data_IF_924197653076
#
_entry.id   IF_924197653076
#
_cell.length_a   1.000
_cell.length_b   1.000
_cell.length_c   1.000
_cell.angle_alpha   90.00
_cell.angle_beta   90.00
_cell.angle_gamma   90.00
#
_symmetry.space_group_name_H-M   'P 1'
#
loop_
_entity.id
_entity.type
_entity.pdbx_description
1 polymer ?
#
# COMPACT_ATOMS: atom_id res chain seq x y z
N UNK A 1 -18.04 -31.43 -11.98
CA UNK A 1 -19.06 -30.85 -10.86
C UNK A 1 -18.14 -30.45 -9.50
N UNK A 2 -18.13 -29.24 -9.38
CA UNK A 2 -17.68 -28.75 -7.89
C UNK A 2 -18.56 -27.56 -7.55
N UNK A 3 -19.37 -28.21 -6.43
CA UNK A 3 -19.59 -27.59 -5.49
C UNK A 3 -19.60 -26.46 -5.69
N UNK A 4 -20.25 -25.15 -5.83
CA UNK A 4 -19.69 -23.84 -5.04
C UNK A 4 -20.18 -23.68 -3.60
N UNK A 5 -19.42 -23.99 -2.55
CA UNK A 5 -20.01 -23.39 -1.27
C UNK A 5 -20.48 -22.00 -1.62
N UNK A 6 -21.96 -21.83 -1.58
CA UNK A 6 -22.56 -20.70 -0.67
C UNK A 6 -21.97 -20.35 0.05
N UNK A 7 -21.13 -19.31 0.88
CA UNK A 7 -21.11 -18.59 2.45
C UNK A 7 -22.60 -18.33 2.84
N UNK A 8 -23.09 -18.34 3.69
CA UNK A 8 -25.07 -18.01 3.83
C UNK A 8 -24.44 -16.55 3.73
N UNK A 9 -25.25 -15.63 3.54
CA UNK A 9 -25.31 -14.34 3.82
C UNK A 9 -26.38 -14.07 4.97
N UNK A 10 -25.25 -14.08 6.32
CA UNK A 10 -25.92 -13.89 7.52
C UNK A 10 -26.40 -12.08 7.55
N UNK A 11 -28.13 -12.03 8.35
CA UNK A 11 -28.16 -10.59 8.74
C UNK A 11 -27.11 -9.41 9.32
N UNK A 12 -26.86 -8.29 8.38
CA UNK A 12 -26.28 -7.07 8.91
C UNK A 12 -24.22 -8.06 9.29
N UNK A 13 -24.09 -7.93 8.14
CA UNK A 13 -22.06 -7.95 8.35
C UNK A 13 -21.75 -6.28 8.95
N UNK A 14 -21.53 -6.20 9.76
CA UNK A 14 -21.19 -4.94 10.44
C UNK A 14 -19.74 -5.23 10.05
N UNK A 15 -19.15 -4.70 8.80
CA UNK A 15 -17.69 -5.01 8.29
C UNK A 15 -16.88 -4.15 9.08
N UNK A 16 -16.56 -3.86 10.05
CA UNK A 16 -15.37 -3.03 10.71
C UNK A 16 -14.51 -2.56 10.04
N UNK A 17 -14.45 -3.14 9.11
CA UNK A 17 -12.90 -2.21 8.05
C UNK A 17 -12.43 -2.55 7.04
N UNK A 18 -11.65 -2.13 5.85
CA UNK A 18 -11.37 -2.22 4.34
C UNK A 18 -10.62 -3.97 4.57
N UNK A 19 -10.12 -3.71 4.96
CA UNK A 19 -9.49 -5.81 5.04
C UNK A 19 -10.21 -6.88 5.56
N UNK A 20 -11.89 -6.78 6.04
CA UNK A 20 -12.84 -7.54 6.09
C UNK A 20 -13.41 -7.51 4.82
N UNK A 21 -13.54 -6.36 4.48
CA UNK A 21 -14.30 -6.28 2.81
C UNK A 21 -13.47 -6.88 1.62
N UNK A 22 -12.07 -6.50 1.91
CA UNK A 22 -11.02 -7.76 0.81
C UNK A 22 -10.90 -8.84 1.30
N UNK A 23 -11.02 -9.78 2.43
CA UNK A 23 -11.41 -10.97 2.82
C UNK A 23 -12.74 -11.84 2.46
N UNK A 24 -13.58 -10.61 2.43
CA UNK A 24 -15.06 -11.50 1.45
C UNK A 24 -14.98 -11.48 0.39
N UNK A 25 -13.89 -11.05 -0.30
CA UNK A 25 -13.43 -10.87 -1.67
C UNK A 25 -12.56 -12.36 -2.46
N UNK A 26 -11.95 -12.95 -1.44
CA UNK A 26 -10.48 -13.44 -1.63
C UNK A 26 -11.43 -14.45 -2.56
N UNK A 27 -12.09 -15.61 -2.39
CA UNK A 27 -12.79 -16.62 -3.20
C UNK A 27 -13.52 -16.41 -4.61
N UNK A 28 -13.71 -14.85 -4.75
CA UNK A 28 -14.13 -14.93 -6.07
C UNK A 28 -13.27 -14.20 -6.96
N UNK A 29 -13.97 -15.32 -8.38
CA UNK A 29 -12.85 -14.45 -9.46
C UNK A 29 -12.79 -13.11 -10.00
N UNK A 30 -13.94 -12.52 -9.92
CA UNK A 30 -14.30 -10.99 -9.93
C UNK A 30 -13.62 -10.15 -9.06
N UNK A 31 -12.68 -10.66 -8.21
CA UNK A 31 -11.99 -9.67 -6.95
C UNK A 31 -11.45 -8.31 -7.54
N UNK A 32 -12.09 -7.32 -7.26
CA UNK A 32 -11.30 -6.04 -7.85
C UNK A 32 -11.25 -5.33 -6.14
N UNK A 33 -11.47 -5.92 -5.45
CA UNK A 33 -11.18 -5.16 -4.24
C UNK A 33 -10.24 -5.35 -3.19
N UNK A 34 -9.30 -6.03 -3.32
CA UNK A 34 -7.75 -6.39 -2.59
C UNK A 34 -6.68 -5.64 -3.62
N UNK A 35 -6.05 -4.93 -3.40
CA UNK A 35 -4.65 -4.16 -4.21
C UNK A 35 -3.66 -5.57 -4.54
N UNK A 36 -3.37 -6.03 -3.38
CA UNK A 36 -2.30 -7.31 -3.74
C UNK A 36 -2.77 -7.85 -5.55
N UNK A 37 -1.22 -7.75 -5.96
CA UNK A 37 -0.87 -8.48 -7.21
C UNK A 37 -1.87 -9.44 -7.73
N UNK A 38 -2.58 -9.86 -8.76
CA UNK A 38 -3.17 -10.76 -8.84
C UNK A 38 -3.50 -10.73 -10.73
N UNK A 39 -2.56 -9.86 -10.93
CA UNK A 39 -2.31 -10.21 -12.51
C UNK A 39 -1.83 -12.22 -12.96
N UNK A 40 -1.55 -12.41 -14.37
CA UNK A 40 -0.94 -13.30 -14.81
C UNK A 40 0.59 -12.95 -14.84
N UNK A 41 1.77 -14.01 -14.27
CA UNK A 41 2.95 -13.96 -14.20
C UNK A 41 3.41 -13.47 -16.49
N UNK A 42 4.23 -12.94 -15.83
CA UNK A 42 5.24 -12.72 -17.03
C UNK A 42 5.61 -13.92 -17.31
N UNK A 43 6.22 -14.31 -18.34
CA UNK A 43 7.55 -15.14 -19.08
C UNK A 43 8.68 -15.71 -18.39
N UNK A 44 9.17 -14.30 -17.55
CA UNK A 44 10.21 -13.73 -16.65
C UNK A 44 10.10 -14.48 -15.64
N UNK A 45 8.60 -13.99 -14.69
CA UNK A 45 7.98 -14.87 -13.50
C UNK A 45 8.04 -16.08 -13.43
N UNK A 46 7.57 -16.40 -14.56
CA UNK A 46 7.33 -17.98 -14.80
C UNK A 46 8.52 -18.77 -14.78
N UNK A 47 9.90 -18.57 -15.25
CA UNK A 47 10.74 -19.37 -14.66
C UNK A 47 11.23 -19.06 -13.55
N UNK A 48 10.86 -18.25 -12.98
CA UNK A 48 11.75 -17.81 -11.76
C UNK A 48 10.40 -18.91 -10.60
N UNK A 49 9.16 -18.70 -10.80
CA UNK A 49 8.53 -20.12 -10.40
C UNK A 49 8.75 -21.31 -10.40
N UNK A 50 9.27 -21.68 -11.82
CA UNK A 50 9.61 -23.10 -11.90
C UNK A 50 10.94 -23.42 -11.64
N UNK A 51 11.73 -22.46 -11.16
CA UNK A 51 13.14 -22.61 -10.58
C UNK A 51 12.49 -22.58 -8.83
N UNK A 52 12.02 -22.45 -8.34
CA UNK A 52 11.61 -22.58 -6.72
C UNK A 52 12.36 -23.50 -5.51
N UNK A 53 12.53 -25.29 -6.36
CA UNK A 53 13.35 -25.71 -6.10
C UNK A 53 14.44 -25.50 -5.50
N UNK A 54 14.98 -24.80 -6.55
CA UNK A 54 16.86 -24.41 -6.59
C UNK A 54 16.72 -23.01 -5.69
N UNK A 55 15.83 -22.55 -5.59
CA UNK A 55 15.95 -21.26 -4.68
C UNK A 55 15.84 -21.69 -3.47
N UNK A 56 15.12 -22.80 -3.05
CA UNK A 56 14.60 -23.13 -1.77
C UNK A 56 16.55 -23.60 -0.85
N UNK A 57 16.97 -24.62 -1.85
CA UNK A 57 18.20 -24.85 -1.63
C UNK A 57 19.63 -23.57 -1.71
N UNK A 58 19.56 -23.13 -2.18
CA UNK A 58 20.04 -22.26 -2.45
C UNK A 58 20.04 -21.44 -0.73
N UNK A 59 18.62 -20.76 -0.89
CA UNK A 59 18.62 -20.07 -0.08
C UNK A 59 19.02 -20.37 1.66
N UNK A 60 19.04 -22.03 1.34
CA UNK A 60 19.13 -22.51 2.98
C UNK A 60 20.71 -23.00 2.95
N UNK A 61 21.55 -22.51 1.85
CA UNK A 61 23.24 -22.91 2.56
C UNK A 61 23.59 -21.14 2.72
N UNK A 62 23.21 -20.47 2.32
CA UNK A 62 23.70 -18.86 2.63
C UNK A 62 23.17 -18.42 3.93
N UNK A 63 24.10 -17.43 4.67
CA UNK A 63 23.78 -16.80 5.46
C UNK A 63 22.74 -16.08 5.50
N UNK A 64 21.72 -15.94 6.43
CA UNK A 64 20.39 -14.87 6.37
C UNK A 64 21.20 -13.03 5.86
N UNK A 65 22.03 -13.01 6.52
CA UNK A 65 22.45 -11.53 5.97
C UNK A 65 23.03 -11.51 4.94
N UNK A 66 23.60 -12.43 4.08
CA UNK A 66 23.64 -12.09 2.67
C UNK A 66 22.66 -12.04 2.03
N UNK A 67 21.77 -13.21 2.17
CA UNK A 67 20.10 -13.75 1.08
C UNK A 67 19.73 -11.87 1.77
N UNK A 68 19.44 -11.30 2.55
CA UNK A 68 19.13 -9.89 2.96
C UNK A 68 19.75 -9.05 2.30
N UNK A 69 21.06 -8.96 2.14
CA UNK A 69 21.70 -7.44 1.77
C UNK A 69 21.49 -7.69 -0.13
N UNK A 70 21.33 -8.73 -0.43
CA UNK A 70 20.82 -9.20 -2.01
C UNK A 70 19.71 -8.86 -1.85
N UNK A 71 18.77 -9.21 -1.32
CA UNK A 71 17.38 -9.29 -1.28
C UNK A 71 17.07 -7.08 -1.51
N UNK A 72 17.86 -6.80 -0.63
CA UNK A 72 17.65 -5.30 -0.22
C UNK A 72 18.62 -4.22 -1.39
N UNK A 73 19.68 -4.37 -1.95
CA UNK A 73 20.00 -4.19 -3.24
C UNK A 73 19.12 -4.19 -4.34
N UNK A 74 18.49 -5.62 -4.98
CA UNK A 74 17.51 -5.88 -5.75
C UNK A 74 16.21 -4.40 -5.63
N UNK A 75 15.59 -4.76 -4.37
CA UNK A 75 14.61 -4.24 -4.36
C UNK A 75 14.81 -2.60 -4.30
N UNK A 76 15.65 -2.36 -3.84
CA UNK A 76 15.70 -0.51 -2.93
C UNK A 76 16.39 0.11 -4.50
N UNK A 77 17.17 -0.76 -5.35
CA UNK A 77 18.05 -0.39 -6.40
C UNK A 77 17.18 -0.41 -7.52
N UNK A 78 16.08 -1.06 -7.36
CA UNK A 78 15.10 -0.89 -8.58
C UNK A 78 14.23 0.29 -8.17
N UNK A 79 14.38 0.59 -7.04
CA UNK A 79 12.90 1.83 -7.09
C UNK A 79 14.08 2.82 -6.91
N UNK A 80 15.29 2.62 -7.31
CA UNK A 80 16.03 3.97 -7.34
C UNK A 80 16.32 4.83 -5.60
N UNK A 81 16.06 3.82 -4.80
CA UNK A 81 16.65 4.03 -3.28
C UNK A 81 17.98 3.77 -2.93
N UNK A 82 18.86 4.37 -3.59
CA UNK A 82 20.56 4.09 -3.61
C UNK A 82 21.17 4.20 -2.45
N UNK A 83 20.15 5.54 -1.10
CA UNK A 83 20.76 6.17 0.07
C UNK A 83 20.27 5.10 1.35
N UNK A 84 19.47 3.97 1.08
CA UNK A 84 18.95 3.36 2.23
C UNK A 84 20.06 2.91 3.11
N UNK A 85 19.55 2.65 4.20
CA UNK A 85 21.46 1.85 4.88
C UNK A 85 21.27 1.07 5.17
N UNK A 86 21.83 0.42 3.72
CA UNK A 86 21.94 -1.52 3.91
C UNK A 86 22.93 -1.86 4.56
N UNK A 87 23.76 -1.67 5.49
CA UNK A 87 24.65 -2.85 6.03
C UNK A 87 24.85 -2.13 7.77
N UNK A 88 23.76 -1.58 8.20
CA UNK A 88 23.88 -1.19 9.62
C UNK A 88 22.98 -1.75 10.37
N UNK A 89 22.54 -3.19 10.05
CA UNK A 89 21.28 -3.09 10.83
C UNK A 89 20.08 -2.55 11.04
N UNK A 90 19.87 -1.31 10.17
CA UNK A 90 18.34 -0.46 10.56
C UNK A 90 17.37 -0.53 9.33
N UNK A 91 17.49 -2.11 8.52
CA UNK A 91 16.57 -2.22 7.65
C UNK A 91 15.57 -3.52 7.97
N UNK A 92 14.90 -3.74 8.57
CA UNK A 92 14.53 -4.87 9.59
C UNK A 92 13.16 -5.65 8.66
N UNK A 93 13.54 -6.92 8.36
CA UNK A 93 12.49 -7.81 7.52
C UNK A 93 10.98 -7.99 8.28
N UNK A 94 9.60 -7.78 7.54
CA UNK A 94 8.88 -7.99 8.14
C UNK A 94 7.72 -8.82 6.92
N UNK A 95 6.94 -9.78 7.35
CA UNK A 95 5.69 -10.21 6.74
C UNK A 95 5.14 -9.49 6.07
N UNK A 96 4.81 -8.15 5.77
CA UNK A 96 3.93 -7.19 5.35
C UNK A 96 4.06 -6.03 6.21
N UNK A 97 3.66 -4.95 5.05
CA UNK A 97 3.69 -3.34 5.46
C UNK A 97 2.87 -3.62 6.79
N UNK A 98 1.73 -3.93 7.24
CA UNK A 98 0.79 -4.14 8.76
C UNK A 98 1.67 -4.21 9.32
N UNK A 99 2.49 -5.24 9.81
CA UNK A 99 3.21 -5.70 10.87
C UNK A 99 4.12 -4.69 10.93
N UNK A 100 5.12 -4.47 9.80
CA UNK A 100 6.08 -2.98 10.14
C UNK A 100 5.23 -1.73 10.87
N UNK A 101 4.11 -1.41 10.77
CA UNK A 101 3.00 -0.71 11.14
C UNK A 101 3.11 -0.96 12.40
N UNK A 102 2.36 -2.32 12.99
CA UNK A 102 2.54 -2.55 14.12
C UNK A 102 4.08 -2.31 15.15
N UNK A 103 4.69 -2.62 14.31
CA UNK A 103 6.09 -2.16 15.46
C UNK A 103 6.03 -0.99 15.69
N UNK A 104 6.12 -0.22 14.50
CA UNK A 104 6.34 1.18 14.58
C UNK A 104 4.85 1.88 15.45
N UNK A 105 3.96 1.61 15.45
CA UNK A 105 3.00 1.95 15.98
C UNK A 105 2.73 1.66 18.17
N UNK A 106 3.35 0.99 18.08
CA UNK A 106 3.93 0.02 19.65
C UNK A 106 5.46 1.11 20.04
N UNK A 107 5.96 1.19 18.46
CA UNK A 107 7.17 1.94 19.20
C UNK A 107 6.98 3.41 19.77
N UNK A 108 6.09 4.05 18.94
CA UNK A 108 5.73 5.40 19.13
C UNK A 108 4.72 5.36 20.35
N UNK A 109 4.18 4.85 20.45
CA UNK A 109 3.07 4.61 21.67
C UNK A 109 3.89 4.48 23.23
N UNK A 110 4.79 4.14 23.45
CA UNK A 110 6.10 4.42 24.20
C UNK A 110 6.59 5.97 24.29
N UNK A 111 7.17 6.80 23.48
CA UNK A 111 7.32 8.01 23.41
C UNK A 111 6.80 9.29 23.08
N UNK A 112 5.33 9.22 22.65
CA UNK A 112 4.36 9.91 22.07
C UNK A 112 3.22 9.75 22.63
N UNK A 113 1.99 10.69 22.57
CA UNK A 113 0.74 10.90 22.55
C UNK A 113 -0.13 10.77 21.40
N UNK A 114 0.29 11.70 20.40
CA UNK A 114 -0.13 11.86 19.09
C UNK A 114 0.48 11.69 18.21
N UNK A 115 -0.09 11.45 17.06
CA UNK A 115 0.30 11.44 15.09
C UNK A 115 -0.32 12.17 14.47
N UNK A 116 0.16 12.84 13.60
CA UNK A 116 -0.33 13.63 12.48
C UNK A 116 -0.46 12.82 11.73
N UNK A 117 -1.94 12.37 11.07
CA UNK A 117 -1.79 11.55 9.90
C UNK A 117 -2.41 11.83 8.29
N UNK A 118 -2.21 11.62 7.50
CA UNK A 118 -2.71 12.04 6.35
C UNK A 118 -4.16 11.49 5.98
N UNK A 119 -4.98 12.01 5.67
CA UNK A 119 -6.70 12.24 5.46
C UNK A 119 -6.63 12.41 3.81
N UNK A 120 -7.35 11.44 2.98
CA UNK A 120 -7.98 10.24 3.28
C UNK A 120 -6.37 9.06 3.11
N UNK A 121 -6.64 8.02 4.14
CA UNK A 121 -5.38 6.98 3.88
C UNK A 121 -6.32 5.68 4.23
N UNK A 122 -5.15 4.46 3.63
CA UNK A 122 -6.16 3.10 3.89
C UNK A 122 -6.27 2.81 5.75
N UNK A 123 -7.61 2.15 6.09
CA UNK A 123 -7.78 2.81 7.50
C UNK A 123 -7.44 1.57 8.58
N UNK A 124 -6.69 0.38 7.92
CA UNK A 124 -5.72 -0.04 8.88
C UNK A 124 -4.49 1.22 9.93
N UNK A 125 -3.83 1.51 9.20
CA UNK A 125 -3.32 2.58 9.63
C UNK A 125 -3.55 3.72 10.36
N UNK A 126 -4.48 4.15 10.97
CA UNK A 126 -5.08 4.62 12.18
C UNK A 126 -5.87 3.64 12.93
N UNK A 127 -6.28 2.73 12.42
CA UNK A 127 -7.06 1.28 13.30
C UNK A 127 -5.78 0.78 14.31
N UNK A 128 -4.32 0.63 13.61
CA UNK A 128 -3.42 0.04 14.33
C UNK A 128 -2.87 1.56 15.36
N UNK A 129 -2.91 2.55 14.91
CA UNK A 129 -2.30 3.73 15.59
C UNK A 129 -3.25 3.81 16.74
N UNK A 130 -4.75 3.91 16.97
CA UNK A 130 -5.44 4.04 17.63
C UNK A 130 -5.42 3.09 18.64
N UNK A 131 -5.34 1.48 18.27
CA UNK A 131 -5.42 0.18 18.85
C UNK A 131 -4.11 0.32 20.00
N UNK A 132 -2.94 1.31 19.74
CA UNK A 132 -1.91 1.15 20.82
C UNK A 132 -1.93 2.67 21.94
N UNK A 133 -3.13 3.03 21.34
CA UNK A 133 -3.72 4.38 22.48
C UNK A 133 -3.04 5.72 21.98
N UNK A 134 -2.47 6.15 20.62
CA UNK A 134 -2.39 7.10 19.91
C UNK A 134 -3.33 8.14 19.43
N UNK A 135 -3.56 9.37 20.08
CA UNK A 135 -4.10 10.28 19.20
C UNK A 135 -3.92 10.69 17.87
N UNK A 136 -4.99 10.78 17.11
CA UNK A 136 -4.75 10.80 15.58
C UNK A 136 -5.17 12.46 15.36
N UNK A 137 -4.76 13.41 14.91
CA UNK A 137 -4.83 14.47 14.49
C UNK A 137 -4.73 14.09 12.51
N UNK A 138 -5.73 14.78 12.24
CA UNK A 138 -5.94 14.87 10.71
C UNK A 138 -5.27 15.91 9.63
N UNK A 139 -4.25 15.12 8.73
CA UNK A 139 -3.63 16.32 7.86
C UNK A 139 -4.39 15.96 6.34
N UNK A 140 -4.89 16.96 5.64
CA UNK A 140 -4.93 16.59 4.49
C UNK A 140 -4.52 16.49 3.44
N UNK A 141 -4.78 15.35 2.45
CA UNK A 141 -3.25 15.14 1.81
C UNK A 141 -2.93 16.40 0.73
N UNK A 142 -3.78 16.75 0.90
CA UNK A 142 -3.14 18.32 -0.35
C UNK A 142 -2.66 19.25 0.40
N UNK A 143 -2.60 19.27 1.38
CA UNK A 143 -1.54 20.53 1.98
C UNK A 143 -0.11 19.72 2.39
N UNK A 144 0.14 18.44 2.55
CA UNK A 144 1.76 17.42 2.19
C UNK A 144 2.19 18.47 1.60
N UNK A 145 3.45 19.32 1.86
CA UNK A 145 4.49 19.79 1.26
C UNK A 145 4.26 21.60 1.02
N UNK A 146 2.80 21.95 1.89
CA UNK A 146 3.10 23.20 2.20
C UNK A 146 4.17 23.84 2.86
N UNK A 147 4.31 25.44 3.29
CA UNK A 147 5.31 26.02 3.41
C UNK A 147 4.61 26.23 5.34
N UNK A 148 3.75 26.16 5.63
CA UNK A 148 3.27 26.05 6.87
C UNK A 148 2.04 25.16 7.46
N UNK A 149 2.51 24.66 8.34
CA UNK A 149 2.03 23.00 8.94
C UNK A 149 1.89 23.19 10.29
N UNK A 150 1.87 24.64 11.26
CA UNK A 150 2.25 24.91 12.61
C UNK A 150 0.61 24.29 13.19
N UNK A 151 -0.45 24.98 12.79
CA UNK A 151 -1.38 23.99 13.15
C UNK A 151 -1.52 22.91 13.69
N UNK A 152 -0.82 21.73 12.82
CA UNK A 152 -1.03 20.25 13.31
C UNK A 152 0.39 20.25 13.88
N UNK A 153 1.39 20.82 13.21
CA UNK A 153 2.52 19.94 13.77
C UNK A 153 2.87 20.29 15.17
N UNK A 154 2.66 21.82 15.86
CA UNK A 154 2.97 22.43 16.98
C UNK A 154 2.39 21.04 17.83
N UNK A 155 1.39 19.92 17.84
CA UNK A 155 0.61 19.63 18.67
C UNK A 155 0.79 17.80 18.58
N UNK A 156 1.91 17.31 17.33
CA UNK A 156 2.33 15.60 17.39
C UNK A 156 3.47 15.42 18.15
N UNK A 157 3.91 13.89 17.76
CA UNK A 157 5.30 13.69 18.21
C UNK A 157 5.59 13.33 16.67
N UNK A 158 4.72 12.76 16.10
CA UNK A 158 4.96 12.70 14.40
C UNK A 158 3.94 12.57 13.33
N UNK A 159 4.53 12.72 12.34
CA UNK A 159 3.96 12.92 11.21
C UNK A 159 4.01 11.55 10.10
N UNK A 160 2.49 10.97 10.29
CA UNK A 160 2.46 9.64 9.15
C UNK A 160 2.10 9.74 7.79
N UNK A 161 2.83 9.64 6.53
CA UNK A 161 2.29 10.01 5.49
C UNK A 161 2.70 8.84 4.77
N UNK A 162 1.88 8.45 4.03
CA UNK A 162 1.55 7.06 2.82
C UNK A 162 1.95 7.86 1.40
N UNK A 163 2.59 7.85 0.77
CA UNK A 163 3.42 8.08 -0.85
C UNK A 163 3.85 7.15 -1.52
N UNK A 164 2.96 6.94 -2.71
CA UNK A 164 2.01 7.03 -3.56
C UNK A 164 0.82 6.69 -2.32
N UNK A 165 -0.07 7.41 -2.37
CA UNK A 165 -1.08 7.55 -1.12
C UNK A 165 -2.31 6.82 -1.81
N UNK A 166 -2.82 5.63 -0.65
CA UNK A 166 -4.11 4.90 -1.08
C UNK A 166 -5.13 5.18 -0.12
N UNK A 167 -6.03 5.98 -0.77
CA UNK A 167 -6.69 5.06 -2.51
C UNK A 167 -6.84 6.37 -3.61
N UNK A 168 -5.96 7.56 -3.25
CA UNK A 168 -5.79 8.74 -4.09
C UNK A 168 -4.87 8.79 -5.19
N UNK A 169 -3.79 8.21 -5.09
CA UNK A 169 -2.17 7.53 -5.66
C UNK A 169 -1.44 9.02 -5.82
N UNK A 170 -1.81 10.00 -4.78
CA UNK A 170 -1.49 10.98 -4.54
C UNK A 170 0.06 11.07 -4.41
N UNK A 171 1.42 11.21 -4.92
CA UNK A 171 2.68 11.36 -4.57
C UNK A 171 3.00 12.49 -4.09
N UNK A 172 4.02 12.28 -3.02
CA UNK A 172 4.74 13.55 -2.48
C UNK A 172 5.87 13.83 -3.20
N UNK A 173 6.00 15.16 -3.72
CA UNK A 173 7.22 15.13 -5.23
C UNK A 173 8.45 15.28 -3.88
N UNK A 174 9.69 15.33 -4.33
CA UNK A 174 11.10 15.03 -3.74
C UNK A 174 10.92 16.45 -2.88
N UNK A 175 10.43 17.72 -3.37
CA UNK A 175 10.41 19.29 -2.59
C UNK A 175 9.45 18.85 -1.64
N UNK A 176 8.74 18.39 -1.99
CA UNK A 176 7.63 18.24 -0.64
C UNK A 176 7.62 17.45 0.73
N UNK A 177 8.63 16.82 -0.11
CA UNK A 177 9.25 15.62 1.13
C UNK A 177 10.90 16.56 1.75
N UNK A 178 11.23 17.25 0.88
CA UNK A 178 12.48 17.74 1.54
C UNK A 178 11.28 19.06 2.41
N UNK A 179 10.81 19.79 2.42
CA UNK A 179 10.15 20.72 3.21
C UNK A 179 9.62 20.23 4.02
N UNK A 180 8.12 19.16 4.18
CA UNK A 180 8.03 18.92 5.36
C UNK A 180 9.12 18.20 6.40
N UNK A 181 9.88 17.49 6.15
CA UNK A 181 11.43 16.46 6.55
C UNK A 181 11.89 17.80 7.33
N UNK A 182 12.56 18.95 7.02
CA UNK A 182 12.95 19.98 7.88
C UNK A 182 12.11 20.49 8.81
N UNK A 183 10.30 20.80 8.10
CA UNK A 183 9.65 20.83 9.26
C UNK A 183 9.96 19.98 10.58
N UNK A 184 9.97 19.10 9.88
CA UNK A 184 9.46 17.90 11.54
C UNK A 184 11.36 17.83 12.00
N UNK A 185 12.98 17.99 11.61
CA UNK A 185 13.94 18.36 11.95
C UNK A 185 13.94 19.60 12.88
N UNK A 186 13.21 20.55 12.44
CA UNK A 186 12.73 21.61 13.25
C UNK A 186 12.44 22.07 14.25
N UNK A 187 11.40 20.45 14.59
CA UNK A 187 10.56 20.72 15.89
C UNK A 187 10.95 19.07 16.21
N UNK A 188 11.94 18.51 16.11
CA UNK A 188 12.32 17.29 16.86
C UNK A 188 11.02 16.65 16.83
N UNK A 189 10.56 16.09 15.45
CA UNK A 189 9.41 15.43 14.86
C UNK A 189 10.02 14.14 14.34
N UNK A 190 8.96 12.85 14.47
CA UNK A 190 9.59 11.56 13.77
C UNK A 190 8.80 11.66 12.33
N UNK A 191 8.94 11.49 11.39
CA UNK A 191 8.44 11.14 9.92
C UNK A 191 8.55 10.01 10.23
N UNK A 192 7.35 9.70 9.54
CA UNK A 192 7.55 8.20 8.96
C UNK A 192 6.47 8.12 7.76
N UNK A 193 6.85 7.44 6.51
CA UNK A 193 6.58 7.09 5.56
C UNK A 193 6.17 5.46 4.87
N UNK A 194 4.79 5.48 4.66
CA UNK A 194 4.62 4.21 4.26
C UNK A 194 4.51 4.48 2.46
N UNK A 195 5.35 3.61 1.52
CA UNK A 195 5.50 3.39 0.74
C UNK A 195 5.23 2.68 -0.20
N UNK A 196 4.60 1.88 0.60
CA UNK A 196 3.78 0.64 -0.26
C UNK A 196 3.23 0.26 -1.97
N UNK A 197 3.24 1.66 -2.12
CA UNK A 197 2.87 1.86 -3.48
C UNK A 197 3.95 2.52 -4.57
N UNK A 198 5.23 2.68 -4.13
CA UNK A 198 5.90 3.51 -4.85
C UNK A 198 6.15 2.97 -5.92
N UNK A 199 6.26 1.65 -6.38
CA UNK A 199 6.58 0.96 -7.49
C UNK A 199 5.68 1.18 -8.70
N UNK A 200 5.06 1.76 -8.77
CA UNK A 200 3.76 2.40 -9.70
C UNK A 200 4.05 3.57 -10.01
N UNK A 201 4.44 4.08 -9.76
CA UNK A 201 4.28 5.53 -10.38
C UNK A 201 6.07 6.11 -10.26
N UNK A 202 6.51 6.05 -11.26
CA UNK A 202 7.72 6.69 -11.16
C UNK A 202 8.10 8.04 -10.65
N UNK A 203 7.01 8.74 -10.50
CA UNK A 203 7.20 9.99 -9.67
C UNK A 203 7.75 9.96 -8.31
N UNK A 204 7.36 8.80 -7.70
CA UNK A 204 7.59 8.30 -6.17
C UNK A 204 9.14 7.57 -6.41
N UNK A 205 10.17 7.96 -7.10
CA UNK A 205 11.46 6.98 -7.41
C UNK A 205 12.53 7.65 -7.60
N UNK A 206 12.27 8.60 -6.71
CA UNK A 206 13.40 10.33 -6.20
C UNK A 206 13.94 9.25 -4.65
N UNK A 207 15.21 9.20 -4.63
CA UNK A 207 15.70 8.65 -3.68
C UNK A 207 15.38 9.61 -2.13
N UNK A 208 14.40 8.88 -1.42
CA UNK A 208 13.32 9.49 -0.27
C UNK A 208 14.73 9.38 0.54
N UNK A 209 15.20 8.39 1.39
CA UNK A 209 16.66 7.85 1.93
C UNK A 209 17.14 9.22 1.96
N UNK A 210 17.94 9.54 1.00
CA UNK A 210 18.73 10.89 0.39
C UNK A 210 18.00 11.55 1.53
N UNK A 211 17.05 12.44 1.15
CA UNK A 211 15.83 13.47 1.02
C UNK A 211 15.68 13.62 2.35
N UNK A 212 15.64 12.06 3.52
CA UNK A 212 15.44 11.91 4.66
C UNK A 212 16.56 12.13 5.27
N UNK A 213 17.92 11.57 4.91
CA UNK A 213 19.10 11.88 5.86
C UNK A 213 19.65 12.98 5.83
N UNK A 214 19.28 14.03 4.39
CA UNK A 214 20.14 15.45 4.53
C UNK A 214 19.48 15.92 5.42
N UNK A 215 17.86 15.68 5.32
CA UNK A 215 17.27 16.84 6.10
C UNK A 215 17.57 17.09 8.09
N UNK A 216 17.98 15.91 8.37
CA UNK A 216 18.62 15.58 9.82
C UNK A 216 17.46 15.62 10.56
N UNK A 217 15.97 15.04 10.07
CA UNK A 217 15.04 14.88 11.36
C UNK A 217 15.24 13.21 11.40
N UNK A 218 14.32 13.21 12.29
CA UNK A 218 14.12 11.32 12.78
C UNK A 218 13.18 11.26 12.07
N UNK A 219 13.10 9.55 11.31
CA UNK A 219 12.62 9.03 10.30
C UNK A 219 12.88 7.53 10.16
N UNK A 220 11.18 7.29 10.16
CA UNK A 220 10.91 5.27 9.52
C UNK A 220 10.31 5.49 8.01
N UNK A 221 10.89 4.65 7.57
CA UNK A 221 10.25 4.38 5.93
C UNK A 221 9.41 2.59 5.89
N UNK A 222 8.74 2.97 5.87
CA UNK A 222 7.73 1.34 5.34
C UNK A 222 7.90 0.95 3.97
N UNK A 223 7.96 -0.05 3.59
CA UNK A 223 8.21 -0.50 2.43
C UNK A 223 7.43 -1.65 2.37
N UNK A 224 6.62 -1.93 0.69
CA UNK A 224 6.16 -3.02 0.80
C UNK A 224 6.03 -4.14 -0.82
N UNK A 225 6.50 -5.33 -0.98
CA UNK A 225 6.60 -5.90 -2.46
C UNK A 225 5.38 -6.62 -2.78
N UNK A 226 4.43 -6.55 -1.61
CA UNK A 226 2.83 -7.19 -2.13
C UNK A 226 2.12 -6.44 -2.80
N UNK A 227 2.52 -5.69 -3.13
CA UNK A 227 1.63 -4.83 -4.16
C UNK A 227 2.08 -5.17 -5.69
N UNK A 228 3.23 -5.23 -6.14
CA UNK A 228 3.97 -5.49 -7.57
C UNK A 228 3.79 -6.80 -8.16
N UNK A 229 4.06 -7.91 -7.65
CA UNK A 229 4.24 -9.21 -7.97
C UNK A 229 3.27 -10.06 -8.01
N UNK A 230 2.42 -11.04 -8.33
CA UNK A 230 1.30 -11.77 -7.96
C UNK A 230 2.39 -13.51 -7.30
N UNK A 231 2.81 -13.32 -6.27
CA UNK A 231 3.42 -14.16 -5.75
C UNK A 231 2.72 -15.12 -4.62
N UNK A 232 1.45 -14.84 -4.52
CA UNK A 232 0.51 -15.64 -3.53
C UNK A 232 0.37 -15.07 -2.25
N UNK A 233 0.88 -13.71 -1.57
CA UNK A 233 1.07 -13.52 -0.55
C UNK A 233 2.82 -13.75 0.01
N UNK A 234 3.53 -14.58 -0.83
CA UNK A 234 5.01 -14.51 -0.63
C UNK A 234 5.46 -13.14 -0.76
N UNK A 235 5.52 -12.47 0.40
CA UNK A 235 5.92 -10.97 0.08
C UNK A 235 6.28 -10.33 1.46
N UNK A 236 7.52 -9.21 1.59
CA UNK A 236 8.38 -8.68 2.29
C UNK A 236 8.24 -7.10 2.27
N UNK A 237 7.60 -7.17 3.90
CA UNK A 237 7.58 -5.30 4.07
C UNK A 237 8.97 -5.43 4.77
N UNK A 238 9.61 -3.90 4.56
CA UNK A 238 10.75 -3.94 5.49
C UNK A 238 10.03 -2.19 6.27
N UNK A 239 10.95 -2.29 7.49
CA UNK A 239 10.53 -1.45 8.56
C UNK A 239 12.10 -0.41 8.39
N UNK A 240 12.24 0.70 7.86
CA UNK A 240 13.60 1.11 7.87
C UNK A 240 13.49 2.56 8.44
N UNK A 241 14.89 2.85 9.62
CA UNK A 241 15.02 3.35 10.62
C UNK A 241 16.23 4.22 10.30
N UNK A 242 15.94 5.54 10.65
CA UNK A 242 17.09 6.83 11.01
C UNK A 242 18.38 5.74 12.00
N UNK A 243 19.50 6.60 11.82
CA UNK A 243 20.17 6.21 12.73
C UNK A 243 19.96 6.49 14.28
N UNK A 244 19.38 7.75 14.50
CA UNK A 244 19.30 8.79 15.56
C UNK A 244 17.65 8.57 16.43
N UNK A 245 17.16 7.73 15.54
CA UNK A 245 15.55 7.82 15.74
C UNK A 245 14.52 7.77 17.35
N UNK A 246 15.50 6.76 18.61
CA UNK A 246 15.38 7.35 19.53
C UNK A 246 14.49 6.58 20.21
N UNK A 247 13.49 5.71 19.02
CA UNK A 247 13.13 4.65 19.69
C UNK A 247 12.99 2.91 19.76
N UNK A 248 12.12 2.45 20.28
CA UNK A 248 12.84 1.16 20.81
C UNK A 248 12.51 -0.23 19.97
N UNK A 249 12.93 0.67 17.87
CA UNK A 249 12.05 -0.70 17.26
C UNK A 249 13.11 -1.68 17.00
N UNK A 250 14.44 -2.26 17.48
CA UNK A 250 14.65 -2.99 17.25
C UNK A 250 13.99 -4.23 18.43
N UNK A 251 13.61 -3.70 19.65
CA UNK A 251 13.36 -4.38 20.57
C UNK A 251 12.03 -4.65 20.51
N UNK A 252 11.19 -4.08 20.21
CA UNK A 252 9.32 -4.66 19.79
C UNK A 252 9.81 -5.68 18.24
N UNK A 253 10.04 -5.33 17.22
CA UNK A 253 11.08 -5.66 16.48
C UNK A 253 11.50 -7.83 17.29
N UNK A 254 11.71 -7.94 17.95
CA UNK A 254 12.64 -9.51 17.98
C UNK A 254 11.76 -9.24 19.39
N UNK A 255 10.97 -9.16 19.95
CA UNK A 255 9.85 -9.48 20.46
C UNK A 255 8.64 -10.30 19.41
N UNK A 256 8.81 -9.75 18.28
CA UNK A 256 7.44 -9.96 17.38
C UNK A 256 7.73 -10.99 16.35
N UNK A 257 9.34 -10.78 15.82
CA UNK A 257 9.68 -11.31 14.78
C UNK A 257 11.34 -12.26 15.18
N UNK A 258 11.55 -13.20 14.73
CA UNK A 258 13.01 -13.41 14.53
C UNK A 258 13.82 -13.01 13.11
N UNK A 259 13.05 -13.21 12.22
CA UNK A 259 13.12 -12.52 10.79
C UNK A 259 12.02 -13.25 9.88
N UNK A 260 12.46 -13.14 8.61
CA UNK A 260 11.62 -13.53 7.66
C UNK A 260 12.06 -14.88 6.89
N UNK A 261 11.89 -15.72 6.03
CA UNK A 261 12.15 -16.95 5.63
C UNK A 261 12.97 -16.42 4.13
N UNK A 262 14.19 -16.90 4.43
CA UNK A 262 15.47 -16.95 3.48
C UNK A 262 15.35 -17.39 1.99
N UNK A 263 13.80 -17.91 1.86
CA UNK A 263 13.40 -18.19 0.48
C UNK A 263 12.43 -17.16 0.04
N UNK A 264 11.70 -16.39 1.04
CA UNK A 264 10.85 -15.21 0.68
C UNK A 264 11.79 -13.97 0.45
N UNK A 265 13.01 -13.54 0.81
CA UNK A 265 14.12 -12.74 0.73
C UNK A 265 14.46 -13.06 -0.68
N UNK A 266 14.92 -14.24 -0.92
CA UNK A 266 15.74 -14.45 -2.34
C UNK A 266 14.74 -14.33 -3.36
N UNK A 267 13.43 -14.98 -3.20
CA UNK A 267 12.44 -14.80 -4.42
C UNK A 267 12.00 -13.27 -4.63
N UNK A 268 12.12 -12.05 -3.66
CA UNK A 268 11.41 -10.35 -3.72
C UNK A 268 13.03 -10.10 -4.89
N UNK A 269 14.58 -10.68 -4.83
CA UNK A 269 15.62 -10.53 -4.96
C UNK A 269 15.23 -11.16 -6.64
N UNK A 270 14.76 -12.23 -6.90
CA UNK A 270 15.00 -12.56 -8.13
C UNK A 270 13.86 -11.91 -9.32
N UNK A 271 12.35 -11.94 -8.22
CA UNK A 271 11.49 -10.97 -8.91
C UNK A 271 11.99 -9.28 -9.00
N UNK A 272 12.89 -8.67 -8.23
CA UNK A 272 12.76 -7.37 -8.27
C UNK A 272 14.17 -7.12 -9.65
N UNK A 273 15.22 -8.38 -9.97
CA UNK A 273 16.08 -8.56 -10.87
C UNK A 273 15.07 -8.46 -12.43
N UNK A 274 14.56 -9.37 -12.27
CA UNK A 274 13.40 -9.30 -13.57
C UNK A 274 12.64 -8.41 -13.62
N UNK A 275 12.60 -7.40 -12.79
CA UNK A 275 11.80 -6.41 -13.08
C UNK A 275 12.26 -5.11 -13.60
N UNK A 276 14.01 -4.98 -13.23
CA UNK A 276 15.02 -4.09 -13.52
C UNK A 276 15.15 -4.49 -15.08
N UNK A 277 14.86 -5.77 -16.07
CA UNK A 277 15.09 -5.73 -16.98
C UNK A 277 13.82 -5.18 -17.73
N UNK A 278 13.24 -4.32 -17.46
CA UNK A 278 11.95 -3.78 -17.41
C UNK A 278 10.83 -4.47 -17.80
N UNK A 279 10.32 -5.27 -16.68
CA UNK A 279 9.40 -5.67 -16.03
C UNK A 279 8.40 -4.83 -15.87
N UNK A 280 8.89 -3.59 -14.26
CA UNK A 280 8.60 -2.76 -13.95
C UNK A 280 7.52 -1.77 -15.16
N UNK A 281 8.44 -1.17 -15.92
CA UNK A 281 7.98 -0.75 -17.55
C UNK A 281 6.27 -1.47 -17.76
N UNK A 282 6.52 -2.61 -17.99
CA UNK A 282 5.83 -3.36 -18.01
C UNK A 282 4.18 -3.29 -17.26
N UNK A 283 4.54 -3.21 -16.04
CA UNK A 283 3.87 -3.22 -15.06
C UNK A 283 2.88 -2.24 -15.14
N UNK A 284 3.43 -0.94 -15.27
CA UNK A 284 3.37 0.69 -15.55
C UNK A 284 2.28 0.87 -16.47
N UNK A 285 2.52 -0.08 -18.14
CA UNK A 285 1.82 -0.11 -18.93
C UNK A 285 0.67 -1.03 -18.67
N UNK A 286 0.50 -2.26 -17.95
CA UNK A 286 -0.64 -3.16 -17.62
C UNK A 286 -1.27 -2.34 -16.70
N UNK A 287 -0.79 -1.21 -15.93
CA UNK A 287 -2.26 -0.87 -14.70
C UNK A 287 -2.28 0.36 -15.49
N UNK A 288 -2.06 1.50 -16.61
CA UNK A 288 -2.49 1.93 -17.57
C UNK A 288 -3.55 1.50 -18.47
N UNK A 289 -3.38 0.37 -19.03
CA UNK A 289 -4.61 0.02 -19.98
C UNK A 289 -5.65 -0.44 -18.89
N UNK A 290 -5.26 -1.13 -17.85
CA UNK A 290 -6.21 -1.67 -16.93
C UNK A 290 -7.16 -0.62 -16.36
N UNK A 291 -6.80 0.56 -16.26
CA UNK A 291 -7.19 1.91 -16.14
C UNK A 291 -7.92 2.29 -16.91
N UNK A 292 -7.73 2.36 -18.40
CA UNK A 292 -8.31 2.75 -19.47
C UNK A 292 -9.58 1.61 -19.63
N UNK A 293 -9.56 0.46 -19.60
CA UNK A 293 -10.53 -0.51 -19.22
C UNK A 293 -11.83 0.05 -18.47
N UNK A 294 -11.29 0.10 -17.44
CA UNK A 294 -12.41 0.76 -16.38
C UNK A 294 -13.01 2.33 -16.56
N UNK A 295 -12.21 2.92 -17.46
CA UNK A 295 -12.17 4.38 -17.22
C UNK A 295 -13.71 4.25 -18.57
N UNK A 296 -13.28 3.49 -20.00
CA UNK A 296 -13.67 3.58 -21.06
C UNK A 296 -15.56 2.64 -20.81
N UNK A 297 -15.23 1.56 -19.74
CA UNK A 297 -16.01 0.43 -19.83
C UNK A 297 -17.72 1.47 -18.81
N UNK A 298 -16.87 2.53 -17.71
CA UNK A 298 -18.37 2.98 -17.61
C UNK A 298 -18.21 4.74 -18.44
N UNK A 299 -17.46 5.33 -19.02
CA UNK A 299 -18.17 5.76 -19.91
C UNK A 299 -18.78 6.22 -20.48
N UNK A 300 -20.16 7.47 -20.29
CA UNK A 300 -21.52 7.70 -20.19
C UNK A 300 -22.69 7.20 -19.38
N UNK A 301 -22.16 6.76 -18.25
CA UNK A 301 -23.20 6.59 -17.18
C UNK A 301 -23.17 7.62 -16.06
N UNK A 302 -24.71 8.28 -16.20
CA UNK A 302 -24.78 9.88 -15.64
C UNK A 302 -24.27 9.94 -14.05
N UNK A 303 -23.47 10.75 -13.89
CA UNK A 303 -23.11 11.32 -12.80
C UNK A 303 -21.48 10.55 -12.30
N UNK A 304 -21.13 10.06 -12.93
CA UNK A 304 -19.53 9.17 -12.96
C UNK A 304 -18.50 9.60 -13.19
N UNK A 305 -17.65 10.14 -12.16
CA UNK A 305 -16.12 10.70 -12.41
C UNK A 305 -15.15 9.77 -11.70
N UNK A 306 -14.06 10.11 -12.16
CA UNK A 306 -12.26 9.61 -11.71
C UNK A 306 -12.19 10.81 -10.88
N UNK A 307 -11.74 10.87 -9.71
CA UNK A 307 -11.62 11.89 -9.04
C UNK A 307 -10.04 12.24 -8.91
N UNK A 308 -9.33 11.55 -9.18
CA UNK A 308 -7.39 10.86 -9.31
C UNK A 308 -7.27 10.80 -10.61
N UNK A 309 -7.37 11.67 -11.89
CA UNK A 309 -7.27 11.92 -13.29
C UNK A 309 -5.76 10.99 -13.65
N UNK A 310 -4.90 11.68 -12.82
CA UNK A 310 -3.82 11.58 -12.78
C UNK A 310 -2.36 10.36 -11.68
N UNK A 311 -3.65 9.72 -11.49
CA UNK A 311 -3.17 9.05 -10.54
C UNK A 311 -2.15 7.42 -11.44
N UNK A 312 -1.38 7.01 -11.02
CA UNK A 312 -0.35 5.91 -11.60
C UNK A 312 -0.61 4.40 -10.69
N UNK A 313 -0.85 4.77 -9.37
CA UNK A 313 -1.58 3.46 -8.37
C UNK A 313 -2.00 2.59 -9.13
N UNK A 314 -1.67 1.22 -8.55
CA UNK A 314 -2.63 0.25 -9.00
C UNK A 314 -3.94 -0.05 -8.44
N UNK A 315 -4.70 1.35 -8.40
CA UNK A 315 -5.84 1.71 -7.71
C UNK A 315 -6.59 2.98 -8.26
N UNK A 316 -8.04 2.25 -8.75
CA UNK A 316 -8.69 3.94 -9.03
C UNK A 316 -9.69 4.04 -8.43
N UNK A 317 -9.79 5.02 -7.86
CA UNK A 317 -11.53 5.83 -6.88
C UNK A 317 -12.77 5.94 -8.56
N UNK A 318 -13.66 5.06 -8.01
CA UNK A 318 -14.67 5.96 -8.74
C UNK A 318 -15.86 6.50 -8.24
N UNK A 319 -16.26 7.71 -8.69
CA UNK A 319 -17.57 8.49 -7.45
C UNK A 319 -18.58 7.91 -8.46
N UNK A 320 -19.78 7.40 -7.78
CA UNK A 320 -20.80 6.78 -7.99
C UNK A 320 -22.06 7.92 -8.40
N UNK A 321 -21.99 9.10 -8.39
CA UNK A 321 -23.27 10.10 -8.20
C UNK A 321 -23.72 10.11 -7.29
N UNK A 322 -24.77 10.11 -6.83
CA UNK A 322 -26.13 10.05 -6.14
C UNK A 322 -26.24 9.16 -4.89
N UNK A 323 -25.60 7.55 -5.83
CA UNK A 323 -25.67 6.67 -5.10
C UNK A 323 -24.90 6.49 -3.71
N UNK A 324 -25.43 5.71 -2.86
CA UNK A 324 -24.34 5.36 -1.38
C UNK A 324 -23.42 4.08 -2.32
N UNK A 325 -21.80 4.59 -2.15
CA UNK A 325 -20.94 3.41 -2.34
C UNK A 325 -21.06 1.97 -1.77
N UNK A 326 -21.85 1.77 -0.69
CA UNK A 326 -22.33 0.85 0.23
C UNK A 326 -24.00 -0.33 -1.03
N UNK A 327 -24.44 0.90 -0.98
CA UNK A 327 -25.54 0.45 -2.00
C UNK A 327 -25.08 -0.01 -3.49
N UNK A 328 -23.96 0.30 -3.86
CA UNK A 328 -23.62 0.16 -5.02
C UNK A 328 -22.75 -1.46 -5.16
N UNK A 329 -22.13 -1.55 -3.25
CA UNK A 329 -21.50 -2.71 -3.57
C UNK A 329 -22.04 -3.91 -3.23
N UNK A 330 -23.41 -3.52 -2.03
CA UNK A 330 -24.24 -4.45 -2.07
C UNK A 330 -24.56 -5.23 -2.88
N UNK A 331 -25.27 -4.30 -4.68
CA UNK A 331 -25.91 -4.60 -5.78
C UNK A 331 -24.67 -5.46 -6.45
N UNK A 332 -23.63 -4.98 -6.41
CA UNK A 332 -22.65 -6.04 -6.91
C UNK A 332 -22.36 -7.30 -6.68
N UNK A 333 -22.23 -7.96 -4.99
CA UNK A 333 -22.31 -8.82 -4.67
C UNK A 333 -23.33 -10.11 -5.33
N UNK A 334 -24.51 -9.69 -5.81
CA UNK A 334 -25.09 -10.35 -6.71
C UNK A 334 -24.45 -11.05 -7.68
N UNK A 335 -23.49 -10.07 -8.76
CA UNK A 335 -22.92 -10.54 -9.42
C UNK A 335 -21.74 -11.38 -9.16
N UNK A 336 -21.35 -11.65 -7.73
CA UNK A 336 -20.36 -11.97 -7.49
C UNK A 336 -18.51 -11.07 -7.71
N UNK A 337 -19.30 -9.46 -7.65
CA UNK A 337 -18.08 -8.49 -7.99
C UNK A 337 -18.06 -8.16 -6.66
N UNK A 338 -16.36 -7.92 -6.43
CA UNK A 338 -15.99 -6.72 -4.71
C UNK A 338 -15.43 -6.06 -4.96
N UNK A 339 -15.33 -5.06 -4.64
CA UNK A 339 -14.75 -3.63 -4.62
C UNK A 339 -14.73 -2.72 -3.23
N UNK A 340 -14.11 -1.76 -2.82
CA UNK A 340 -14.00 -0.67 -1.68
C UNK A 340 -14.92 0.19 -1.84
N UNK A 341 -15.72 -0.04 -0.56
CA UNK A 341 -16.35 1.36 -0.26
C UNK A 341 -15.42 2.39 0.16
N UNK A 342 -15.64 3.31 -0.33
CA UNK A 342 -14.27 4.83 0.38
C UNK A 342 -14.27 4.79 1.89
N UNK A 343 -15.44 5.07 2.41
CA UNK A 343 -16.42 5.42 3.78
C UNK A 343 -14.89 5.28 5.15
N UNK A 344 -14.24 4.11 5.00
CA UNK A 344 -13.36 3.61 5.98
C UNK A 344 -11.98 4.47 5.71
N UNK A 345 -11.96 4.39 3.88
CA UNK A 345 -10.33 5.47 4.05
C UNK A 345 -10.61 6.95 4.43
N UNK A 346 -11.64 7.20 4.67
CA UNK A 346 -11.76 8.99 4.94
C UNK A 346 -12.19 8.73 6.56
N UNK A 347 -11.00 8.44 7.56
CA UNK A 347 -11.11 7.71 8.85
C UNK A 347 -11.21 8.71 9.67
N UNK A 348 -10.86 9.98 9.62
CA UNK A 348 -11.59 11.78 10.03
C UNK A 348 -12.64 12.21 9.59
N UNK A 349 -13.23 11.65 8.41
CA UNK A 349 -14.63 12.32 8.19
C UNK A 349 -15.23 10.89 7.16
N UNK A 350 -15.93 10.35 7.62
CA UNK A 350 -16.45 9.16 6.48
C UNK A 350 -17.28 9.44 6.17
N UNK A 351 -18.11 10.36 6.13
CA UNK A 351 -19.30 10.82 4.90
C UNK A 351 -18.70 11.56 3.62
N UNK A 352 -17.18 11.90 3.54
CA UNK A 352 -16.78 12.37 2.66
C UNK A 352 -16.39 10.85 1.22
N UNK A 353 -16.32 9.69 1.82
CA UNK A 353 -16.49 8.63 1.32
C UNK A 353 -17.64 8.08 1.01
N UNK A 354 -18.44 8.39 1.08
CA UNK A 354 -19.97 7.81 1.00
C UNK A 354 -20.45 7.41 -0.46
N UNK A 355 -19.77 8.48 -1.45
CA UNK A 355 -20.15 7.97 -3.14
C UNK A 355 -19.05 7.85 -3.75
N UNK A 356 -18.07 6.93 -3.27
CA UNK A 356 -16.66 6.73 -3.83
C UNK A 356 -16.34 5.49 -3.92
N UNK A 357 -16.33 4.11 -4.39
CA UNK A 357 -15.73 3.19 -4.63
C UNK A 357 -14.33 3.16 -5.01
N UNK A 358 -13.18 2.05 -4.11
CA UNK A 358 -12.22 2.07 -4.99
C UNK A 358 -11.72 0.68 -5.49
N UNK A 359 -11.30 0.32 -7.26
CA UNK A 359 -11.33 -0.18 -7.65
C UNK A 359 -9.35 -0.88 -7.66
N UNK A 360 -9.15 -2.33 -7.71
CA UNK A 360 -8.02 -2.57 -7.95
C UNK A 360 -7.57 -2.84 -9.30
N UNK A 361 -6.60 -2.41 -10.00
CA UNK A 361 -6.47 -2.51 -11.33
C UNK A 361 -5.26 -3.56 -11.62
N UNK A 362 -4.65 -4.32 -10.49
CA UNK A 362 -3.67 -4.87 -11.03
C UNK A 362 -4.33 -6.65 -11.44
N UNK A 363 -4.58 -6.68 -11.97
CA UNK A 363 -6.08 -8.05 -12.31
C UNK A 363 -5.27 -8.41 -13.85
N UNK A 364 -5.63 -9.63 -14.26
CA UNK A 364 -6.51 -10.19 -15.49
C UNK A 364 -7.34 -9.66 -16.21
N UNK A 365 -7.03 -9.01 -17.72
CA UNK A 365 -7.97 -7.95 -18.60
C UNK A 365 -9.02 -8.55 -18.33
N UNK A 366 -9.22 -9.91 -18.39
CA UNK A 366 -10.59 -11.22 -18.66
C UNK A 366 -11.72 -10.15 -17.52
N UNK A 367 -11.16 -10.62 -16.42
CA UNK A 367 -12.12 -10.63 -15.13
C UNK A 367 -12.74 -9.19 -14.81
N UNK A 368 -11.24 -8.49 -14.68
CA UNK A 368 -11.72 -6.79 -15.25
C UNK A 368 -12.68 -6.10 -15.96
N UNK A 369 -12.60 -6.45 -16.99
CA UNK A 369 -13.42 -5.88 -18.10
C UNK A 369 -15.32 -6.87 -17.33
N UNK A 370 -15.24 -8.32 -16.91
CA UNK A 370 -16.31 -8.42 -16.83
C UNK A 370 -16.98 -7.64 -15.43
N UNK A 371 -16.47 -7.85 -14.69
CA UNK A 371 -16.50 -7.16 -13.17
C UNK A 371 -16.71 -5.37 -13.51
N UNK A 372 -16.54 -5.07 -14.28
CA UNK A 372 -16.72 -3.52 -14.93
C UNK A 372 -17.56 -3.56 -15.91
N UNK A 373 -18.27 -4.41 -16.62
CA UNK A 373 -19.39 -4.77 -16.90
C UNK A 373 -20.65 -4.73 -15.78
N UNK A 374 -20.37 -5.36 -14.89
CA UNK A 374 -21.11 -6.07 -13.92
C UNK A 374 -21.76 -4.38 -12.59
N UNK A 375 -20.42 -3.74 -12.95
CA UNK A 375 -20.43 -2.35 -12.07
C UNK A 375 -21.63 -1.09 -12.75
N UNK A 376 -21.05 -1.27 -14.55
CA UNK A 376 -21.77 -0.14 -15.44
C UNK A 376 -23.38 -1.07 -15.08
N UNK A 377 -23.65 -2.19 -15.23
CA UNK A 377 -24.94 -2.63 -15.16
C UNK A 377 -25.43 -1.85 -14.00
N UNK A 378 -25.28 -2.24 -12.41
CA UNK A 378 -25.97 -2.08 -11.27
C UNK A 378 -25.77 -0.30 -11.08
N UNK A 379 -24.74 0.40 -11.84
CA UNK A 379 -24.99 1.72 -11.45
C UNK A 379 -26.26 2.68 -12.80
N UNK A 380 -26.54 1.71 -13.71
CA UNK A 380 -27.46 1.67 -14.50
C UNK A 380 -29.14 1.40 -14.27
N UNK A 381 -29.04 0.81 -12.45
CA UNK A 381 -30.00 -0.46 -12.70
C UNK A 381 -31.18 1.22 -11.93
N UNK A 382 -31.93 1.32 -11.74
CA UNK A 382 -32.91 2.30 -11.03
C UNK A 382 -32.93 1.75 -9.69
#
# INVERSE_FOLDING_TARGET
MQETRTVPAGPGLDVGNLTQFEYLALNSPLNIADAHARQELTAGQARIIDDLPNLFLKAAELPVEEVEREAHRAYFGLLGQHSYPGDDGRVLACYSSSVAMEILARSLAGAMSSVALIHPTFDNIPDILRGVGLDLVPVAEERLGEDDLDDVLGSVGCVFVTTPNNPTGRVLSEEGLSRLAGQCAERDLVLALDTSFRGFDPAGHYDHYRVLRDSGCRWVVIEDTGKLWPTLDLKVGWLVTAADLGLPVAKIYSDILLGVSPMVLALVQRFSEDAADGGLADLHRFVAENRAVVREGLAGVPGIHFPDPHSRASVERVHVGARSALEVWSGLRDHNVYVLPCQKFHWANPPEGNSTLRIALARSAAPLREATRALRSVLLAR
#
